data_IF_265663007585
#
_entry.id   IF_265663007585
#
_cell.length_a   1.000
_cell.length_b   1.000
_cell.length_c   1.000
_cell.angle_alpha   90.00
_cell.angle_beta   90.00
_cell.angle_gamma   90.00
#
_symmetry.space_group_name_H-M   'P 1'
#
loop_
_entity.id
_entity.type
_entity.pdbx_description
1 polymer ?
#
# COMPACT_ATOMS: atom_id res chain seq x y z
N UNK A 1 29.75 34.92 19.78
CA UNK A 1 29.87 33.47 18.98
C UNK A 1 29.05 32.63 19.16
N UNK A 2 27.75 33.37 18.96
CA UNK A 2 26.24 32.30 18.90
C UNK A 2 25.52 32.14 17.34
N UNK A 3 25.95 33.41 16.37
CA UNK A 3 25.48 32.64 15.12
C UNK A 3 26.70 31.83 14.06
N UNK A 4 27.48 31.03 15.10
CA UNK A 4 28.10 29.75 14.44
C UNK A 4 27.84 28.60 14.48
N UNK A 5 26.88 28.55 15.64
CA UNK A 5 25.93 27.12 16.08
C UNK A 5 25.00 26.57 15.13
N UNK A 6 24.24 27.82 14.67
CA UNK A 6 22.96 27.55 14.04
C UNK A 6 23.21 27.29 12.43
N UNK A 7 24.67 27.03 11.87
CA UNK A 7 24.50 26.65 10.47
C UNK A 7 24.60 25.13 10.34
N UNK A 8 25.04 24.42 11.41
CA UNK A 8 25.50 23.20 11.10
C UNK A 8 24.78 22.27 11.53
N UNK A 9 23.11 22.86 11.68
CA UNK A 9 22.11 21.90 11.97
C UNK A 9 21.22 21.71 10.67
N UNK A 10 21.42 22.77 9.51
CA UNK A 10 20.88 22.03 8.57
C UNK A 10 21.15 21.23 7.10
N UNK A 11 22.54 21.19 7.65
CA UNK A 11 23.82 20.01 6.67
C UNK A 11 22.84 18.62 6.42
N UNK A 12 21.86 18.23 7.31
CA UNK A 12 22.35 16.30 7.82
C UNK A 12 20.98 16.10 7.35
N UNK A 13 20.15 16.27 6.04
CA UNK A 13 18.89 15.83 5.60
C UNK A 13 19.51 14.72 3.96
N UNK A 14 20.51 14.92 3.62
CA UNK A 14 20.65 14.48 1.93
C UNK A 14 20.46 12.99 2.24
N UNK A 15 20.98 12.89 2.84
CA UNK A 15 20.99 11.08 2.79
C UNK A 15 20.26 9.96 2.83
N UNK A 16 19.25 9.99 3.23
CA UNK A 16 18.19 9.30 3.31
C UNK A 16 17.46 9.70 1.89
N UNK A 17 17.64 10.67 1.28
CA UNK A 17 16.74 10.83 -0.44
C UNK A 17 17.26 10.58 -1.40
N UNK A 18 19.00 10.47 -1.04
CA UNK A 18 19.97 9.54 -2.43
C UNK A 18 19.76 8.19 -1.95
N UNK A 19 19.42 7.51 -1.08
CA UNK A 19 19.42 5.67 -0.62
C UNK A 19 18.14 5.43 -1.48
N UNK A 20 17.12 6.01 -1.63
CA UNK A 20 15.83 6.24 -2.23
C UNK A 20 15.32 5.96 -3.59
N UNK A 21 16.10 6.35 -4.49
CA UNK A 21 16.29 6.99 -5.72
C UNK A 21 15.73 5.65 -6.80
N UNK A 22 16.37 4.00 -6.42
CA UNK A 22 15.47 3.09 -6.89
C UNK A 22 15.41 1.92 -6.22
N UNK A 23 14.27 1.77 -6.27
CA UNK A 23 14.08 0.48 -5.34
C UNK A 23 14.28 -1.16 -5.74
N UNK A 24 15.15 -1.67 -5.08
CA UNK A 24 15.52 -2.61 -5.45
C UNK A 24 14.65 -4.00 -6.19
N UNK A 25 15.53 -5.08 -6.43
CA UNK A 25 14.44 -6.16 -7.37
C UNK A 25 13.73 -6.93 -5.87
N UNK A 26 14.58 -6.82 -4.74
CA UNK A 26 14.10 -7.24 -3.49
C UNK A 26 12.82 -7.13 -2.70
N UNK A 27 12.71 -5.69 -2.81
CA UNK A 27 11.40 -4.88 -2.62
C UNK A 27 9.73 -5.37 -3.38
N UNK A 28 10.17 -5.56 -4.29
CA UNK A 28 9.24 -6.66 -5.60
C UNK A 28 8.83 -7.82 -5.14
N UNK A 29 9.72 -8.41 -4.23
CA UNK A 29 9.42 -9.59 -3.93
C UNK A 29 9.40 -9.65 -3.06
N UNK A 30 8.79 -8.80 -1.65
CA UNK A 30 9.18 -8.62 -0.55
C UNK A 30 7.52 -9.54 0.48
N UNK A 31 6.88 -9.71 -0.56
CA UNK A 31 6.04 -10.70 0.13
C UNK A 31 6.08 -12.10 0.16
N UNK A 32 7.35 -12.41 -0.37
CA UNK A 32 7.97 -13.63 -0.60
C UNK A 32 8.99 -13.82 1.36
N UNK A 33 9.26 -12.55 1.48
CA UNK A 33 9.70 -12.11 3.07
C UNK A 33 8.51 -11.72 4.02
N UNK A 34 7.48 -11.54 3.47
CA UNK A 34 6.06 -11.02 4.50
C UNK A 34 5.09 -12.11 4.43
N UNK A 35 4.52 -13.32 5.39
CA UNK A 35 3.57 -13.52 5.11
C UNK A 35 2.39 -12.81 5.17
N UNK A 36 2.19 -11.69 4.87
CA UNK A 36 1.51 -10.63 5.38
C UNK A 36 -0.21 -11.23 4.52
N UNK A 37 -1.23 -11.55 5.61
CA UNK A 37 -2.65 -11.94 4.97
C UNK A 37 -3.20 -11.09 4.05
N UNK A 38 -3.46 -11.53 2.90
CA UNK A 38 -4.59 -11.15 1.88
C UNK A 38 -6.07 -11.40 1.93
N UNK A 39 -6.39 -10.09 1.72
CA UNK A 39 -7.98 -10.48 1.88
C UNK A 39 -8.48 -11.54 0.61
N UNK A 40 -9.83 -12.43 1.13
CA UNK A 40 -10.45 -13.26 0.64
C UNK A 40 -11.63 -12.27 -0.40
N UNK A 41 -11.36 -11.59 -1.37
CA UNK A 41 -12.19 -10.71 -1.97
C UNK A 41 -13.14 -11.75 -2.93
N UNK A 42 -13.10 -13.39 -2.91
CA UNK A 42 -14.06 -13.94 -3.03
C UNK A 42 -15.20 -13.79 -2.84
N UNK A 43 -15.44 -13.34 -1.31
CA UNK A 43 -16.46 -12.61 -0.55
C UNK A 43 -17.61 -11.99 -1.23
N UNK A 44 -17.30 -11.60 -1.87
CA UNK A 44 -18.04 -10.17 -3.05
C UNK A 44 -18.35 -10.94 -4.34
N UNK A 45 -18.17 -12.06 -4.73
CA UNK A 45 -18.18 -12.56 -5.74
C UNK A 45 -19.40 -13.02 -6.68
N UNK A 46 -20.74 -13.09 -5.82
CA UNK A 46 -22.08 -12.70 -6.04
C UNK A 46 -22.31 -11.04 -6.53
N UNK A 47 -21.47 -10.17 -6.18
CA UNK A 47 -22.08 -8.73 -6.72
C UNK A 47 -20.88 -8.52 -8.09
N UNK A 48 -19.36 -8.82 -7.47
CA UNK A 48 -18.78 -8.61 -8.59
C UNK A 48 -17.82 -9.60 -9.40
N UNK A 49 -18.62 -10.66 -9.65
CA UNK A 49 -18.47 -11.58 -11.14
C UNK A 49 -18.22 -11.48 -12.15
N UNK A 50 -18.73 -9.94 -12.49
CA UNK A 50 -18.83 -9.80 -14.20
C UNK A 50 -17.86 -8.71 -14.13
N UNK A 51 -17.43 -8.65 -13.42
CA UNK A 51 -16.45 -6.51 -13.44
C UNK A 51 -15.25 -6.77 -14.09
N UNK A 52 -15.11 -8.06 -14.87
CA UNK A 52 -14.05 -8.25 -16.14
C UNK A 52 -12.93 -8.72 -15.54
N UNK A 53 -11.48 -8.81 -16.04
CA UNK A 53 -10.50 -9.51 -15.51
C UNK A 53 -9.74 -8.38 -15.01
N UNK A 54 -9.76 -7.26 -15.58
CA UNK A 54 -9.08 -6.66 -14.50
C UNK A 54 -8.64 -5.93 -13.11
N UNK A 55 -7.47 -6.31 -12.67
CA UNK A 55 -8.08 -6.03 -10.61
C UNK A 55 -8.23 -4.93 -10.63
N UNK A 56 -7.99 -3.64 -11.41
CA UNK A 56 -8.47 -2.07 -11.02
C UNK A 56 -10.30 -2.35 -10.61
N UNK A 57 -10.98 -3.13 -12.29
CA UNK A 57 -12.22 -3.04 -12.14
C UNK A 57 -12.91 -3.99 -11.31
N UNK A 58 -12.43 -5.20 -10.92
CA UNK A 58 -12.77 -5.81 -9.63
C UNK A 58 -12.47 -5.12 -8.49
N UNK A 59 -11.58 -4.56 -8.34
CA UNK A 59 -11.71 -3.81 -7.06
C UNK A 59 -12.40 -2.71 -7.10
N UNK A 60 -12.86 -1.72 -7.79
CA UNK A 60 -13.47 -0.79 -7.88
C UNK A 60 -14.79 -1.24 -7.95
N UNK A 61 -15.62 -2.69 -8.56
CA UNK A 61 -16.95 -3.24 -7.98
C UNK A 61 -16.67 -3.81 -6.65
N UNK A 62 -16.09 -3.98 -5.82
CA UNK A 62 -16.09 -4.52 -4.60
C UNK A 62 -16.34 -3.33 -3.63
N UNK A 63 -15.29 -2.08 -4.10
CA UNK A 63 -15.74 -1.02 -3.41
C UNK A 63 -16.75 -0.25 -3.11
N UNK A 64 -17.53 -0.50 -4.39
CA UNK A 64 -18.66 0.98 -5.10
C UNK A 64 -19.65 -0.36 -3.88
N UNK A 65 -19.98 -1.80 -3.81
CA UNK A 65 -20.40 -2.89 -3.79
C UNK A 65 -20.52 -2.82 -1.73
N UNK A 66 -19.37 -2.08 -1.59
CA UNK A 66 -18.82 -2.11 0.10
C UNK A 66 -19.56 -0.49 0.72
N UNK A 67 -19.81 0.00 -0.41
CA UNK A 67 -20.18 2.19 -0.25
C UNK A 67 -18.55 2.49 0.68
N UNK A 68 -17.71 2.13 0.57
CA UNK A 68 -16.31 2.63 0.51
C UNK A 68 -15.93 3.70 0.02
N UNK A 69 -16.48 4.04 -0.98
CA UNK A 69 -16.17 4.94 -2.07
C UNK A 69 -17.46 6.27 -2.31
N UNK A 70 -17.00 7.50 -1.38
CA UNK A 70 -17.90 8.24 -1.76
C UNK A 70 -16.68 9.39 -2.69
N UNK A 71 -17.62 8.81 -4.31
CA UNK A 71 -16.56 9.37 -5.23
C UNK A 71 -15.41 9.09 -5.03
N UNK A 72 -13.98 9.64 -4.82
CA UNK A 72 -12.76 9.47 -5.27
C UNK A 72 -12.41 9.52 -3.92
N UNK A 73 -13.01 9.25 -2.46
CA UNK A 73 -12.83 9.39 -0.97
C UNK A 73 -12.60 8.24 -0.35
N UNK A 74 -12.08 7.61 0.40
CA UNK A 74 -12.56 6.61 1.18
C UNK A 74 -13.91 7.31 2.29
N UNK A 75 -14.97 6.36 2.18
CA UNK A 75 -15.76 6.29 3.59
C UNK A 75 -15.18 5.58 4.47
N UNK A 76 -14.71 5.86 5.40
CA UNK A 76 -14.22 5.01 6.22
C UNK A 76 -15.20 4.43 7.75
N UNK A 77 -16.66 4.76 7.08
CA UNK A 77 -17.57 4.46 8.03
C UNK A 77 -18.07 2.79 7.57
N UNK A 78 -17.99 2.23 6.59
CA UNK A 78 -18.32 1.18 5.79
C UNK A 78 -16.42 0.28 5.67
N UNK A 79 -15.47 0.66 5.84
CA UNK A 79 -14.45 0.15 5.66
C UNK A 79 -14.32 -0.66 6.82
N UNK A 80 -14.55 -1.14 7.94
CA UNK A 80 -14.94 -2.18 8.86
C UNK A 80 -15.64 -3.48 7.80
N UNK A 81 -16.45 -2.70 7.68
CA UNK A 81 -17.18 -4.11 7.08
C UNK A 81 -17.37 -4.51 6.15
N UNK A 82 -16.60 -3.63 5.58
CA UNK A 82 -15.80 -4.52 3.69
C UNK A 82 -14.53 -5.67 4.32
N UNK A 83 -14.01 -5.18 5.41
CA UNK A 83 -12.76 -6.14 5.71
C UNK A 83 -13.04 -7.27 6.40
N UNK A 84 -14.16 -7.10 7.65
CA UNK A 84 -15.03 -8.44 8.33
C UNK A 84 -15.35 -9.00 7.23
N UNK A 85 -15.59 -8.95 5.86
CA UNK A 85 -16.56 -9.93 4.68
C UNK A 85 -15.36 -10.46 4.27
N UNK A 86 -14.02 -9.92 4.53
CA UNK A 86 -12.84 -10.33 3.63
C UNK A 86 -11.59 -11.23 4.09
N UNK A 87 -11.65 -11.12 5.76
CA UNK A 87 -10.56 -11.01 6.97
C UNK A 87 -11.77 -12.07 7.47
N UNK A 88 -10.63 -12.89 8.34
CA UNK A 88 -11.59 -13.88 9.80
C UNK A 88 -10.49 -13.33 10.79
N UNK A 89 -9.54 -12.30 11.07
CA UNK A 89 -9.01 -12.47 12.03
C UNK A 89 -8.91 -10.64 12.35
N UNK A 90 -9.27 -9.93 13.49
CA UNK A 90 -9.77 -9.21 14.16
C UNK A 90 -8.26 -8.03 13.82
N UNK A 91 -7.15 -8.91 14.73
CA UNK A 91 -5.98 -7.93 14.53
C UNK A 91 -5.29 -7.41 12.88
N UNK A 92 -6.05 -8.73 11.93
CA UNK A 92 -5.97 -8.24 10.58
C UNK A 92 -6.27 -7.23 10.11
N UNK A 93 -8.13 -7.19 10.49
CA UNK A 93 -8.71 -6.15 9.93
C UNK A 93 -8.23 -4.74 10.41
N UNK A 94 -8.08 -4.75 11.90
CA UNK A 94 -7.51 -3.50 12.50
C UNK A 94 -6.21 -2.51 11.64
N UNK A 95 -5.37 -3.34 11.32
CA UNK A 95 -4.07 -3.15 11.09
C UNK A 95 -4.64 -2.85 9.38
N UNK A 96 -5.36 -3.18 8.41
CA UNK A 96 -6.08 -2.65 7.45
C UNK A 96 -6.68 -1.73 7.44
N UNK A 97 -7.87 -1.43 8.38
CA UNK A 97 -8.35 -0.89 8.65
C UNK A 97 -7.45 0.83 9.02
N UNK A 98 -6.45 0.53 10.05
CA UNK A 98 -5.62 1.66 10.43
C UNK A 98 -4.60 2.10 9.28
N UNK A 99 -4.38 0.93 8.22
CA UNK A 99 -3.62 1.57 7.05
C UNK A 99 -4.44 2.35 5.75
N UNK A 100 -5.16 1.81 5.72
CA UNK A 100 -6.68 2.27 4.96
C UNK A 100 -6.92 3.89 5.16
N UNK A 101 -6.56 4.18 6.48
CA UNK A 101 -7.17 5.71 6.83
C UNK A 101 -5.77 6.87 7.09
N UNK A 102 -4.71 5.72 6.74
CA UNK A 102 -3.33 6.44 6.80
C UNK A 102 -3.04 6.45 5.26
N UNK A 103 -3.70 6.14 4.04
CA UNK A 103 -3.85 5.99 2.60
C UNK A 103 -4.70 7.01 2.20
N UNK A 104 -5.62 7.55 3.16
CA UNK A 104 -6.79 8.04 2.48
C UNK A 104 -6.00 9.82 1.47
N UNK A 105 -5.53 10.62 2.27
CA UNK A 105 -4.72 11.57 2.06
C UNK A 105 -3.62 11.46 0.94
N UNK A 106 -2.88 9.93 1.38
CA UNK A 106 -1.74 9.84 0.09
C UNK A 106 -2.35 9.75 -0.79
N UNK A 107 -3.10 8.59 -1.28
CA UNK A 107 -4.17 8.69 -2.84
C UNK A 107 -4.35 9.84 -3.35
N UNK A 108 -5.30 10.42 -2.24
CA UNK A 108 -5.95 11.80 -2.72
C UNK A 108 -4.48 12.67 -3.58
N UNK A 109 -3.74 12.86 -2.64
CA UNK A 109 -2.49 14.06 -2.94
C UNK A 109 -1.52 13.32 -4.37
N UNK A 110 -1.69 12.29 -4.09
CA UNK A 110 -0.53 11.91 -5.47
C UNK A 110 -1.53 10.75 -6.52
N UNK A 111 -2.51 10.78 -6.88
CA UNK A 111 -3.63 10.17 -7.60
C UNK A 111 -2.93 10.23 -8.90
N UNK A 112 -2.56 11.46 -9.66
CA UNK A 112 -2.01 11.53 -11.26
C UNK A 112 -0.80 10.74 -10.89
N UNK A 113 0.42 10.90 -9.94
CA UNK A 113 2.11 10.24 -10.26
C UNK A 113 1.46 8.95 -10.43
N UNK A 114 0.65 8.15 -9.51
CA UNK A 114 0.57 7.17 -9.21
C UNK A 114 -0.22 6.34 -10.64
N UNK A 115 -1.05 7.09 -10.81
CA UNK A 115 -1.56 7.07 -12.74
C UNK A 115 -0.55 6.77 -13.72
N UNK A 116 0.22 7.65 -13.56
CA UNK A 116 1.20 8.03 -14.52
C UNK A 116 2.47 6.62 -14.31
N UNK A 117 2.51 5.64 -13.01
CA UNK A 117 3.71 4.94 -13.24
C UNK A 117 2.77 3.60 -13.12
N UNK A 118 1.46 2.92 -12.81
CA UNK A 118 0.66 1.77 -12.72
C UNK A 118 0.25 1.48 -14.25
N UNK A 119 0.55 0.46 -14.36
CA UNK A 119 0.30 -0.56 -15.75
C UNK A 119 -0.95 -0.58 -15.99
N UNK A 120 -1.69 -0.89 -14.90
CA UNK A 120 -3.84 -1.45 -14.87
C UNK A 120 -3.83 -0.35 -15.89
N UNK A 121 -4.94 -0.51 -16.86
CA UNK A 121 -5.53 0.02 -17.77
C UNK A 121 -6.42 1.46 -17.05
N UNK A 122 -7.17 1.62 -17.82
CA UNK A 122 -8.12 3.00 -17.11
C UNK A 122 -9.27 2.74 -17.13
N UNK A 123 -9.57 1.65 -18.01
CA UNK A 123 -11.23 1.26 -18.46
C UNK A 123 -12.10 1.12 -16.50
N UNK A 124 -11.34 1.51 -15.84
CA UNK A 124 -12.12 1.53 -14.50
C UNK A 124 -11.38 2.37 -13.73
N UNK A 125 -11.93 2.78 -12.56
CA UNK A 125 -10.92 4.00 -11.78
C UNK A 125 -10.59 2.98 -10.47
N UNK A 126 -9.32 3.47 -10.99
CA UNK A 126 -8.35 3.08 -9.77
C UNK A 126 -7.68 4.09 -8.00
N UNK A 127 -8.95 4.24 -7.58
CA UNK A 127 -8.66 4.29 -6.53
C UNK A 127 -8.77 3.46 -5.48
N UNK A 128 -9.56 2.60 -5.85
CA UNK A 128 -10.57 1.02 -5.17
C UNK A 128 -8.21 0.39 -4.90
N UNK A 129 -7.63 0.44 -6.16
CA UNK A 129 -6.56 -0.39 -6.50
C UNK A 129 -5.46 0.44 -5.71
N UNK A 130 -5.69 1.56 -5.53
CA UNK A 130 -4.28 2.45 -5.34
C UNK A 130 -4.67 2.56 -3.46
N UNK A 131 -5.91 2.49 -3.09
CA UNK A 131 -5.82 2.17 -1.31
C UNK A 131 -5.75 1.06 -1.37
N UNK A 132 -6.05 -0.15 -1.62
CA UNK A 132 -5.64 -1.19 -1.73
C UNK A 132 -4.19 -1.98 -1.82
N UNK A 133 -3.48 -1.67 -2.50
CA UNK A 133 -1.97 -1.43 -2.66
C UNK A 133 -1.19 -0.41 -1.55
N UNK A 134 -1.73 0.44 -1.41
CA UNK A 134 -1.20 1.54 -0.29
C UNK A 134 -1.31 0.76 1.04
N UNK A 135 -2.13 0.30 1.33
CA UNK A 135 -2.99 -0.50 2.65
C UNK A 135 -1.93 -1.54 3.12
N UNK A 136 -1.74 -2.55 1.46
CA UNK A 136 -0.86 -3.45 1.82
C UNK A 136 0.34 -3.19 1.67
N UNK A 137 1.24 -2.29 0.92
CA UNK A 137 2.66 -1.44 1.54
C UNK A 137 2.61 -1.33 2.63
N UNK A 138 1.80 -0.39 3.50
CA UNK A 138 2.13 0.19 5.08
C UNK A 138 2.21 -1.64 5.84
N UNK A 139 1.22 -2.52 5.30
CA UNK A 139 1.37 -3.54 6.40
C UNK A 139 2.84 -4.58 6.19
N UNK A 140 3.12 -4.52 4.77
CA UNK A 140 4.33 -5.07 4.53
C UNK A 140 5.57 -4.29 5.12
N UNK A 141 5.72 -3.10 5.32
CA UNK A 141 6.22 -1.82 5.94
C UNK A 141 7.00 -2.20 7.84
N UNK A 142 5.29 -2.87 8.05
CA UNK A 142 6.02 -2.95 9.59
C UNK A 142 5.08 -4.51 9.74
N UNK A 143 5.78 -5.13 9.05
CA UNK A 143 5.87 -6.74 9.35
C UNK A 143 6.27 -7.24 10.47
N UNK A 144 5.04 -8.02 11.17
CA UNK A 144 5.14 -8.56 12.34
C UNK A 144 6.46 -9.37 12.21
N UNK A 145 7.52 -10.14 13.32
CA UNK A 145 8.42 -10.84 13.22
C UNK A 145 8.47 -11.88 12.76
N UNK A 146 7.23 -12.15 13.36
CA UNK A 146 6.26 -13.74 13.13
C UNK A 146 6.08 -14.41 12.03
N UNK A 147 5.53 -13.17 11.37
CA UNK A 147 5.23 -13.26 9.66
C UNK A 147 6.39 -12.70 8.92
N UNK A 148 7.54 -13.05 8.97
CA UNK A 148 8.72 -12.45 8.74
C UNK A 148 9.54 -13.48 8.03
N UNK A 149 9.93 -13.93 7.34
CA UNK A 149 10.79 -15.19 6.57
C UNK A 149 12.14 -14.29 6.37
N UNK A 150 13.17 -14.21 7.83
CA UNK A 150 14.61 -13.95 7.72
C UNK A 150 15.48 -14.79 7.03
N UNK A 151 15.16 -16.09 6.34
CA UNK A 151 16.10 -17.21 6.11
C UNK A 151 16.39 -16.52 4.35
N UNK A 152 15.27 -15.75 3.79
CA UNK A 152 15.62 -16.13 2.69
C UNK A 152 16.74 -14.47 2.57
N UNK A 153 18.25 -14.60 2.05
CA UNK A 153 19.15 -13.34 1.90
C UNK A 153 18.62 -12.23 1.63
N UNK A 154 17.59 -12.01 0.94
CA UNK A 154 17.03 -10.65 -0.02
C UNK A 154 16.06 -9.73 0.88
N UNK A 155 15.63 -10.84 1.87
CA UNK A 155 14.59 -10.18 2.91
C UNK A 155 15.00 -9.10 3.95
N UNK A 156 16.48 -8.83 4.63
CA UNK A 156 17.00 -8.13 5.45
C UNK A 156 16.78 -6.68 4.51
N UNK A 157 17.77 -6.71 3.61
CA UNK A 157 17.83 -5.26 2.33
C UNK A 157 16.25 -5.29 2.21
N UNK A 158 15.28 -5.83 1.96
CA UNK A 158 13.79 -5.50 1.78
C UNK A 158 13.33 -4.31 2.49
N UNK A 159 13.04 -5.05 3.89
CA UNK A 159 12.69 -4.69 5.00
C UNK A 159 13.48 -3.25 5.34
N UNK A 160 14.55 -3.37 5.06
CA UNK A 160 15.06 -1.88 5.73
C UNK A 160 14.72 -0.44 4.63
N UNK A 161 14.34 -1.57 3.01
CA UNK A 161 14.39 -0.58 2.21
C UNK A 161 12.91 0.45 2.35
N UNK A 162 12.35 -0.61 2.66
CA UNK A 162 9.92 -0.37 2.72
C UNK A 162 10.12 0.30 3.89
N UNK A 163 11.22 0.16 4.89
CA UNK A 163 10.79 1.22 5.94
C UNK A 163 11.41 2.44 5.78
N UNK A 164 12.32 3.02 5.55
CA UNK A 164 13.02 4.22 5.01
C UNK A 164 12.89 4.56 3.60
N UNK A 165 12.02 4.12 3.00
CA UNK A 165 11.69 4.37 1.79
C UNK A 165 10.48 4.11 1.13
N UNK A 166 9.47 4.30 2.10
CA UNK A 166 8.18 4.26 1.60
C UNK A 166 7.62 4.28 0.17
N UNK A 167 7.51 5.41 -0.15
CA UNK A 167 7.26 6.20 -1.58
C UNK A 167 7.58 5.49 -2.75
N UNK A 168 9.15 5.66 -2.73
CA UNK A 168 9.17 4.66 -3.66
C UNK A 168 9.02 3.08 -3.84
N UNK A 169 8.77 2.64 -2.18
CA UNK A 169 8.64 1.06 -2.49
C UNK A 169 6.76 1.00 -2.78
N UNK A 170 5.80 1.76 -2.46
CA UNK A 170 4.63 2.09 -3.08
C UNK A 170 4.75 1.92 -4.54
N UNK A 171 5.60 3.34 -4.87
CA UNK A 171 5.52 3.47 -6.41
C UNK A 171 6.26 1.72 -7.75
N UNK A 172 6.93 0.87 -6.63
CA UNK A 172 7.31 -0.22 -7.02
C UNK A 172 6.29 -0.94 -7.55
N UNK A 173 5.18 -1.43 -6.25
CA UNK A 173 4.78 -2.39 -6.63
C UNK A 173 2.89 -2.14 -7.07
N UNK A 174 3.03 -0.58 -7.72
CA UNK A 174 2.20 0.16 -8.88
C UNK A 174 3.00 -0.82 -10.08
N UNK A 175 4.36 -0.81 -10.50
CA UNK A 175 4.84 -0.72 -11.25
C UNK A 175 4.12 -2.60 -11.60
N UNK A 176 4.53 -3.18 -10.75
CA UNK A 176 4.40 -4.77 -10.80
C UNK A 176 2.57 -5.04 -11.28
N UNK A 177 2.05 -4.28 -10.70
CA UNK A 177 0.26 -4.38 -10.97
C UNK A 177 -0.03 -4.05 -11.81
#
# INVERSE_FOLDING_TARGET
>A
MLKLLLVLALVCRPAIAAKCKAAPKSVQNIQQCCHAPMPNWGAYNSECSSSGPQPSCRLQCIFNAAKVLDGNRLNMTHVRPMLERAFNEASTIDAYMSNFASCANLVKNNFKEMTGVSKQSDACDRHALFYSLCAYSRLLRHCPSSAWNGSLKQCPSARSYVRNCPWPALKMFMKST
#
